data_IF_055319997620
#
_entry.id   IF_055319997620
#
_cell.length_a   1.000
_cell.length_b   1.000
_cell.length_c   1.000
_cell.angle_alpha   90.00
_cell.angle_beta   90.00
_cell.angle_gamma   90.00
#
_symmetry.space_group_name_H-M   'P 1'
#
loop_
_entity.id
_entity.type
_entity.pdbx_description
1 polymer ?
#
# COMPACT_ATOMS: atom_id res chain seq x y z
N UNK A 1 -1.83 -5.06 -19.26
CA UNK A 1 -1.87 -3.96 -17.98
C UNK A 1 -2.19 -4.79 -16.28
N UNK A 2 -1.75 -4.36 -15.71
CA UNK A 2 -2.32 -5.08 -14.17
C UNK A 2 -2.96 -4.18 -13.24
N UNK A 3 -4.50 -4.60 -13.09
CA UNK A 3 -5.64 -4.09 -12.63
C UNK A 3 -6.14 -4.29 -11.41
N UNK A 4 -5.95 -3.42 -10.29
CA UNK A 4 -6.28 -4.10 -8.62
C UNK A 4 -7.31 -3.07 -8.24
N UNK A 5 -8.42 -3.59 -7.67
CA UNK A 5 -9.41 -3.20 -6.68
C UNK A 5 -9.99 -3.51 -5.62
N UNK A 6 -10.36 -2.99 -4.54
CA UNK A 6 -10.50 -3.04 -3.01
C UNK A 6 -12.16 -3.02 -2.91
N UNK A 7 -12.57 -4.06 -1.93
CA UNK A 7 -13.30 -4.58 -1.43
C UNK A 7 -13.76 -4.27 0.20
N UNK A 8 -14.45 -3.40 0.25
CA UNK A 8 -14.61 -3.38 1.91
C UNK A 8 -16.01 -2.40 2.14
N UNK A 9 -16.29 -1.10 1.62
CA UNK A 9 -17.08 -0.46 1.63
C UNK A 9 -17.59 0.21 -0.13
N UNK A 10 -18.57 -0.47 0.19
CA UNK A 10 -19.72 -0.16 -1.76
C UNK A 10 -21.24 0.02 -1.52
N UNK A 11 -21.40 1.14 -0.57
CA UNK A 11 -22.54 1.71 -0.03
C UNK A 11 -22.84 2.23 1.59
N UNK A 12 -24.15 2.75 1.74
CA UNK A 12 -24.63 2.80 2.69
C UNK A 12 -25.58 2.13 3.80
N UNK A 13 -25.97 0.71 2.94
CA UNK A 13 -26.49 -0.49 3.30
C UNK A 13 -25.77 -0.72 4.14
N UNK A 14 -26.16 -1.86 5.32
CA UNK A 14 -25.64 -2.41 6.52
C UNK A 14 -24.63 -3.50 4.96
N UNK A 15 -25.69 -4.37 4.08
CA UNK A 15 -24.98 -5.47 3.53
C UNK A 15 -24.44 -4.81 2.74
N UNK A 16 -24.31 -3.47 2.08
CA UNK A 16 -23.02 -3.15 1.13
C UNK A 16 -21.39 -2.43 1.76
N UNK A 17 -21.14 -3.03 2.98
CA UNK A 17 -20.02 -3.26 3.67
C UNK A 17 -19.42 -4.32 4.02
N UNK A 18 -18.24 -4.51 4.36
CA UNK A 18 -17.61 -5.58 5.16
C UNK A 18 -17.28 -7.00 3.84
N UNK A 19 -16.69 -8.05 4.41
CA UNK A 19 -16.42 -8.94 3.56
C UNK A 19 -17.01 -10.05 3.67
N UNK A 20 -18.53 -10.10 3.81
CA UNK A 20 -19.00 -11.11 3.59
C UNK A 20 -18.97 -11.45 2.36
N UNK A 21 -19.64 -13.38 2.13
CA UNK A 21 -19.57 -13.35 0.70
C UNK A 21 -20.53 -12.86 -0.24
N UNK A 22 -21.89 -12.27 0.19
CA UNK A 22 -22.23 -11.63 -0.39
C UNK A 22 -21.70 -10.21 -0.86
N UNK A 23 -20.90 -9.23 0.03
CA UNK A 23 -20.69 -8.03 -0.65
C UNK A 23 -19.24 -8.27 -1.26
N UNK A 24 -18.31 -9.13 -1.19
CA UNK A 24 -17.33 -9.80 -2.18
C UNK A 24 -18.22 -9.55 -3.64
N UNK A 25 -19.15 -10.27 -3.64
CA UNK A 25 -19.48 -10.58 -4.85
C UNK A 25 -20.27 -9.52 -5.80
N UNK A 26 -20.99 -9.38 -4.99
CA UNK A 26 -21.61 -8.01 -4.91
C UNK A 26 -20.81 -6.33 -5.47
N UNK A 27 -19.75 -6.30 -4.36
CA UNK A 27 -19.25 -5.17 -4.53
C UNK A 27 -17.97 -5.12 -5.87
N UNK A 28 -17.33 -6.81 -6.06
CA UNK A 28 -16.70 -6.83 -7.18
C UNK A 28 -17.47 -6.45 -8.42
N UNK A 29 -18.47 -7.10 -8.65
CA UNK A 29 -19.41 -6.92 -9.93
C UNK A 29 -19.70 -5.31 -10.16
N UNK A 30 -19.90 -4.54 -8.74
CA UNK A 30 -20.02 -3.53 -9.28
C UNK A 30 -19.40 -2.55 -9.52
N UNK A 31 -17.75 -3.27 -9.27
CA UNK A 31 -16.71 -2.47 -8.92
C UNK A 31 -16.26 -2.60 -10.96
N UNK A 32 -16.59 -4.40 -11.54
CA UNK A 32 -16.06 -4.46 -12.59
C UNK A 32 -17.03 -3.47 -13.64
N UNK A 33 -18.42 -3.63 -13.57
CA UNK A 33 -19.34 -2.93 -14.30
C UNK A 33 -19.02 -1.19 -14.33
N UNK A 34 -18.20 -0.81 -13.43
CA UNK A 34 -17.96 0.39 -13.10
C UNK A 34 -16.34 0.91 -14.22
N UNK A 35 -15.97 -0.42 -14.04
CA UNK A 35 -14.05 -0.30 -14.57
C UNK A 35 -14.16 -0.62 -16.08
N UNK A 36 -15.76 -1.29 -16.74
CA UNK A 36 -15.71 -1.45 -17.84
C UNK A 36 -14.57 -2.62 -18.36
N UNK A 37 -14.57 -3.75 -17.34
CA UNK A 37 -13.78 -4.51 -17.33
C UNK A 37 -14.49 -5.99 -16.96
N UNK A 38 -14.07 -7.17 -17.61
CA UNK A 38 -14.71 -8.50 -17.70
C UNK A 38 -13.75 -8.55 -15.70
N UNK A 39 -12.48 -8.64 -15.29
CA UNK A 39 -11.69 -9.22 -14.42
C UNK A 39 -11.05 -8.15 -14.01
N UNK A 40 -10.28 -8.44 -12.88
CA UNK A 40 -9.12 -7.65 -12.31
C UNK A 40 -8.33 -8.78 -11.80
N UNK A 41 -6.63 -8.01 -12.11
CA UNK A 41 -5.23 -9.09 -11.87
C UNK A 41 -5.49 -9.34 -10.21
N UNK A 42 -5.79 -8.12 -9.68
CA UNK A 42 -5.72 -8.66 -8.15
C UNK A 42 -7.14 -8.00 -7.45
N UNK A 43 -8.05 -8.77 -6.62
CA UNK A 43 -8.76 -7.72 -5.43
C UNK A 43 -8.43 -8.08 -4.51
N UNK A 44 -8.22 -7.18 -3.92
CA UNK A 44 -7.90 -6.83 -2.34
C UNK A 44 -9.02 -6.62 -1.34
N UNK A 45 -9.32 -7.49 -0.12
CA UNK A 45 -9.73 -7.38 0.91
C UNK A 45 -9.38 -6.15 1.58
N UNK A 46 -10.10 -4.37 1.64
CA UNK A 46 -9.17 -3.09 1.77
C UNK A 46 -9.19 -3.42 3.49
N UNK A 47 -9.34 -3.65 4.09
CA UNK A 47 -9.27 -3.78 5.50
C UNK A 47 -10.02 -5.26 5.90
N UNK A 48 -9.36 -5.30 7.50
CA UNK A 48 -10.17 -6.47 7.90
C UNK A 48 -11.58 -6.53 8.35
N UNK A 49 -12.22 -7.78 8.75
CA UNK A 49 -13.98 -7.67 8.84
C UNK A 49 -13.88 -8.86 10.29
N UNK A 50 -14.08 -8.33 10.98
CA UNK A 50 -14.32 -9.09 12.52
C UNK A 50 -15.72 -9.53 12.19
N UNK A 51 -16.57 -9.30 11.39
CA UNK A 51 -18.15 -9.75 11.55
C UNK A 51 -17.87 -11.02 10.60
N UNK A 52 -17.04 -10.98 9.62
CA UNK A 52 -17.27 -11.86 8.39
C UNK A 52 -16.08 -13.51 9.00
N UNK A 53 -16.70 -14.59 9.31
CA UNK A 53 -15.59 -15.35 9.55
C UNK A 53 -14.57 -16.04 7.95
N UNK A 54 -13.18 -16.10 8.38
CA UNK A 54 -11.80 -16.26 7.54
C UNK A 54 -12.74 -17.27 6.82
N UNK A 55 -13.12 -18.01 6.46
CA UNK A 55 -13.42 -19.14 6.01
C UNK A 55 -14.67 -19.10 4.47
N UNK A 56 -15.76 -17.99 5.82
CA UNK A 56 -16.39 -17.57 4.54
C UNK A 56 -15.69 -16.34 3.62
N UNK A 57 -14.73 -15.27 3.76
CA UNK A 57 -13.74 -14.94 3.29
C UNK A 57 -13.16 -15.60 2.01
N UNK A 58 -12.54 -16.36 2.51
CA UNK A 58 -11.68 -16.83 1.70
C UNK A 58 -12.13 -17.94 0.68
N UNK A 59 -13.65 -18.74 0.83
CA UNK A 59 -14.00 -19.00 -0.04
C UNK A 59 -14.70 -18.32 -1.16
N UNK A 60 -15.16 -17.03 -0.32
CA UNK A 60 -15.89 -15.87 -1.65
C UNK A 60 -14.96 -15.10 -2.32
N UNK A 61 -13.82 -15.26 -2.12
CA UNK A 61 -12.42 -14.54 -3.14
C UNK A 61 -12.03 -15.94 -4.14
N UNK A 62 -11.94 -17.15 -3.27
CA UNK A 62 -11.60 -18.34 -3.83
C UNK A 62 -12.65 -18.64 -5.26
N UNK A 63 -13.96 -17.75 -4.97
CA UNK A 63 -15.18 -18.37 -5.68
C UNK A 63 -15.01 -17.28 -7.09
N UNK A 64 -14.55 -16.02 -6.68
CA UNK A 64 -14.76 -15.22 -7.83
C UNK A 64 -13.58 -14.74 -8.57
N UNK A 65 -12.50 -15.76 -8.16
CA UNK A 65 -11.75 -16.06 -8.63
C UNK A 65 -11.67 -17.44 -10.12
N UNK A 66 -12.29 -18.25 -9.30
CA UNK A 66 -12.97 -19.61 -10.05
C UNK A 66 -14.09 -19.29 -11.09
N UNK A 67 -15.20 -17.91 -11.14
CA UNK A 67 -15.81 -17.36 -11.74
C UNK A 67 -15.13 -16.57 -12.96
N UNK A 68 -13.73 -16.15 -13.14
CA UNK A 68 -13.22 -15.40 -13.59
C UNK A 68 -13.20 -13.86 -13.34
N UNK A 69 -13.81 -13.62 -12.76
CA UNK A 69 -13.80 -12.49 -12.03
C UNK A 69 -12.04 -11.52 -11.66
N UNK A 70 -11.77 -11.91 -11.44
CA UNK A 70 -10.23 -11.79 -10.60
C UNK A 70 -9.33 -13.13 -11.29
N UNK A 71 -7.67 -12.67 -11.39
CA UNK A 71 -6.65 -13.46 -11.41
C UNK A 71 -6.23 -14.14 -9.79
N UNK A 72 -6.32 -13.09 -9.37
CA UNK A 72 -5.44 -13.45 -7.82
C UNK A 72 -6.39 -12.42 -6.67
N UNK A 73 -6.25 -12.99 -5.67
CA UNK A 73 -6.83 -12.13 -4.59
C UNK A 73 -5.45 -11.33 -3.45
N UNK A 74 -5.88 -10.53 -2.74
CA UNK A 74 -4.60 -10.17 -1.66
C UNK A 74 -5.58 -9.57 -0.41
N UNK A 75 -4.69 -9.08 0.32
CA UNK A 75 -4.89 -8.40 1.76
C UNK A 75 -4.79 -6.97 2.13
N UNK A 76 -5.34 -6.17 2.35
CA UNK A 76 -4.82 -4.72 2.99
C UNK A 76 -5.01 -4.53 4.03
N UNK A 77 -3.75 -4.24 5.12
CA UNK A 77 -4.13 -3.71 6.14
C UNK A 77 -4.34 -4.82 7.16
N UNK A 78 -4.17 -5.81 6.86
CA UNK A 78 -4.59 -7.28 7.05
C UNK A 78 -3.20 -7.16 8.72
N UNK A 79 -2.96 -7.91 9.52
CA UNK A 79 -1.86 -8.40 10.75
C UNK A 79 -1.48 -9.49 10.00
N UNK A 80 -0.02 -9.68 10.45
CA UNK A 80 0.24 -11.04 10.03
C UNK A 80 -0.30 -12.19 10.66
N UNK A 81 -0.95 -12.03 11.58
CA UNK A 81 -1.70 -13.71 11.97
C UNK A 81 -2.72 -13.73 10.99
N UNK A 82 -3.60 -13.31 10.84
CA UNK A 82 -5.19 -12.99 9.62
C UNK A 82 -4.39 -13.41 8.45
N UNK A 83 -3.01 -12.75 7.96
CA UNK A 83 -2.69 -13.03 6.83
C UNK A 83 -2.51 -14.77 6.83
N UNK A 84 -1.84 -15.49 7.47
CA UNK A 84 -1.55 -16.46 7.84
C UNK A 84 -2.59 -17.53 8.71
N UNK A 85 -3.70 -16.80 8.87
CA UNK A 85 -5.36 -17.68 9.42
C UNK A 85 -5.83 -17.97 7.72
N UNK A 86 -5.66 -16.64 6.80
CA UNK A 86 -6.33 -16.86 5.61
C UNK A 86 -5.57 -17.90 4.52
N UNK A 87 -4.41 -18.00 4.87
CA UNK A 87 -3.58 -18.79 4.30
C UNK A 87 -3.60 -20.83 4.78
N UNK A 88 -3.67 -20.82 6.16
CA UNK A 88 -4.11 -21.67 6.58
C UNK A 88 -5.81 -22.53 6.66
N UNK A 89 -6.68 -21.18 6.55
CA UNK A 89 -8.38 -21.97 5.59
C UNK A 89 -7.91 -22.40 4.26
N UNK A 90 -6.90 -21.35 3.54
CA UNK A 90 -7.10 -21.99 2.19
C UNK A 90 -6.58 -23.38 2.41
N UNK A 91 -5.10 -23.58 3.04
CA UNK A 91 -4.22 -24.98 2.79
C UNK A 91 -5.76 -26.22 3.40
N UNK A 92 -6.17 -25.70 4.69
CA UNK A 92 -7.53 -26.74 5.22
C UNK A 92 -8.31 -27.34 4.32
N UNK A 93 -8.96 -26.32 3.49
CA UNK A 93 -10.23 -26.29 2.18
C UNK A 93 -10.00 -26.64 1.02
N UNK A 94 -8.59 -26.56 0.56
CA UNK A 94 -7.85 -26.85 -0.51
C UNK A 94 -8.88 -25.35 -1.44
N UNK A 95 -8.53 -24.32 -1.07
CA UNK A 95 -9.06 -22.99 -1.76
C UNK A 95 -7.88 -22.01 -1.73
N UNK A 96 -7.72 -20.83 -2.70
CA UNK A 96 -6.85 -20.52 -3.24
C UNK A 96 -6.21 -19.09 -2.28
N UNK A 97 -5.06 -18.91 -1.64
CA UNK A 97 -4.81 -18.20 -0.71
C UNK A 97 -3.97 -16.95 -1.34
N UNK A 98 -3.95 -16.20 -0.62
CA UNK A 98 -3.84 -14.76 -0.96
C UNK A 98 -2.33 -14.54 -1.65
N UNK A 99 -2.02 -13.55 -2.16
CA UNK A 99 -0.91 -13.42 -3.31
C UNK A 99 -0.04 -12.41 -2.40
N UNK A 100 -0.67 -11.25 -2.12
CA UNK A 100 0.07 -10.26 -2.15
C UNK A 100 -0.80 -9.17 -0.44
N UNK A 101 -0.10 -8.94 0.14
CA UNK A 101 -0.70 -7.68 1.15
C UNK A 101 -0.12 -6.44 0.91
N UNK A 102 -0.86 -5.23 0.97
CA UNK A 102 -1.39 -4.13 0.42
C UNK A 102 -0.62 -3.11 1.83
N UNK A 103 0.56 -2.73 2.22
CA UNK A 103 1.08 -2.77 3.35
C UNK A 103 0.94 -0.77 3.21
N UNK A 104 0.91 0.18 4.25
CA UNK A 104 1.49 1.43 4.53
C UNK A 104 2.76 1.14 4.64
N UNK A 105 3.92 1.55 3.97
CA UNK A 105 5.16 2.03 3.85
C UNK A 105 5.90 3.09 3.66
N UNK A 106 6.90 3.66 4.67
CA UNK A 106 7.39 5.44 4.59
C UNK A 106 8.53 5.29 5.69
N UNK A 107 8.85 6.25 5.48
CA UNK A 107 10.22 6.45 6.84
C UNK A 107 9.63 6.38 7.86
N UNK A 108 8.12 7.02 8.21
CA UNK A 108 7.46 7.15 9.48
C UNK A 108 6.72 5.77 9.69
N UNK A 109 6.58 4.95 9.00
CA UNK A 109 5.75 3.40 9.00
C UNK A 109 6.39 2.61 8.64
N UNK A 110 6.99 1.12 9.23
CA UNK A 110 8.31 0.71 8.86
C UNK A 110 8.26 -0.40 9.28
N UNK A 111 7.63 -1.28 10.61
CA UNK A 111 7.57 -2.01 11.29
C UNK A 111 6.74 -2.85 10.60
N UNK A 112 5.80 -3.29 10.31
CA UNK A 112 5.45 -3.95 9.36
C UNK A 112 5.93 -4.77 8.05
N UNK A 113 6.29 -3.85 7.53
CA UNK A 113 6.59 -4.19 6.00
C UNK A 113 8.57 -4.72 6.40
N UNK A 114 8.75 -3.93 7.31
CA UNK A 114 10.41 -4.42 7.45
C UNK A 114 11.02 -5.88 8.01
N UNK A 115 9.78 -5.80 9.27
CA UNK A 115 9.78 -7.00 9.89
C UNK A 115 8.93 -8.41 9.90
N UNK A 116 7.89 -7.74 9.55
CA UNK A 116 6.77 -9.13 9.34
C UNK A 116 6.31 -9.54 8.06
N UNK A 117 6.44 -8.81 6.94
CA UNK A 117 5.72 -9.22 5.52
C UNK A 117 6.95 -10.30 5.27
N UNK A 118 8.73 -9.60 5.46
CA UNK A 118 9.71 -10.77 4.87
C UNK A 118 9.28 -12.34 5.34
N UNK A 119 9.08 -12.32 6.44
CA UNK A 119 8.54 -14.01 7.43
C UNK A 119 7.42 -14.29 6.28
N UNK A 120 6.42 -13.77 6.13
CA UNK A 120 5.15 -14.00 5.41
C UNK A 120 5.67 -14.20 4.00
N UNK A 121 6.75 -13.94 3.69
CA UNK A 121 6.96 -14.09 2.25
C UNK A 121 7.93 -15.26 1.94
N UNK A 122 8.62 -15.42 2.78
CA UNK A 122 9.71 -16.57 3.32
C UNK A 122 8.58 -17.59 3.41
N UNK A 123 7.77 -18.10 4.32
CA UNK A 123 6.66 -19.14 4.79
C UNK A 123 5.86 -19.31 3.94
N UNK A 124 5.03 -18.30 2.97
CA UNK A 124 4.00 -18.70 2.78
C UNK A 124 3.31 -17.75 1.15
N UNK A 125 4.74 -17.30 0.59
CA UNK A 125 5.22 -16.78 -0.53
C UNK A 125 4.01 -14.91 -0.94
N UNK A 126 4.01 -14.98 0.36
CA UNK A 126 3.07 -13.45 0.22
C UNK A 126 4.01 -12.47 -0.09
N UNK A 127 3.72 -11.83 -1.42
CA UNK A 127 4.33 -10.36 -1.73
C UNK A 127 3.90 -9.51 -0.84
N UNK A 128 4.82 -8.07 -1.47
CA UNK A 128 4.60 -7.00 -0.83
C UNK A 128 4.16 -5.81 -1.91
N UNK A 129 3.11 -5.04 -1.53
CA UNK A 129 3.14 -4.15 -2.60
C UNK A 129 2.43 -2.90 -1.56
N UNK A 130 3.05 -2.02 -1.27
CA UNK A 130 2.99 -0.61 -0.45
C UNK A 130 2.48 0.54 -0.99
N UNK A 131 1.71 1.02 0.16
CA UNK A 131 1.23 2.47 -0.20
C UNK A 131 1.88 3.70 0.50
N UNK A 132 1.10 4.78 0.73
CA UNK A 132 1.37 5.97 0.87
C UNK A 132 2.89 6.40 1.00
N UNK A 133 4.07 6.29 0.11
CA UNK A 133 5.11 6.44 0.35
C UNK A 133 6.13 7.55 0.63
N UNK A 134 5.07 8.39 0.40
CA UNK A 134 5.37 10.07 0.81
C UNK A 134 4.18 10.77 2.06
N UNK A 135 3.75 9.79 3.02
CA UNK A 135 2.87 9.99 4.05
C UNK A 135 1.92 10.83 3.22
N UNK A 136 0.92 10.66 2.69
CA UNK A 136 -0.21 11.92 2.11
C UNK A 136 0.59 13.01 1.45
N UNK A 137 1.86 13.13 1.04
CA UNK A 137 2.37 14.51 1.01
C UNK A 137 3.10 15.09 1.87
N UNK A 138 3.57 14.38 2.98
CA UNK A 138 3.84 14.65 4.51
C UNK A 138 5.49 14.92 4.02
N UNK A 139 6.39 14.35 3.73
CA UNK A 139 7.21 13.83 3.15
C UNK A 139 8.05 14.62 1.87
N UNK A 140 7.45 15.30 1.25
CA UNK A 140 8.06 16.35 0.60
C UNK A 140 8.26 17.68 1.34
N UNK A 141 7.53 17.94 2.70
CA UNK A 141 7.86 18.95 2.91
C UNK A 141 7.10 20.40 2.77
N UNK A 142 6.10 20.27 1.93
CA UNK A 142 4.95 20.72 1.51
C UNK A 142 4.01 21.66 3.05
N UNK A 143 3.92 20.67 3.47
CA UNK A 143 3.75 21.34 4.79
C UNK A 143 4.11 22.21 6.32
N UNK A 144 5.57 22.49 5.59
CA UNK A 144 6.12 22.87 6.69
C UNK A 144 5.93 24.01 7.48
N UNK A 145 5.16 25.20 6.55
CA UNK A 145 4.52 26.19 6.93
C UNK A 145 3.49 26.67 7.09
N UNK A 146 2.64 25.69 7.62
CA UNK A 146 1.34 25.08 7.29
C UNK A 146 0.81 24.44 6.30
N UNK A 147 -0.79 24.43 6.23
CA UNK A 147 -1.47 23.39 4.84
C UNK A 147 -2.16 24.37 3.77
N UNK A 148 -1.59 24.10 2.93
CA UNK A 148 -1.74 24.85 1.35
C UNK A 148 -3.11 24.05 1.29
N UNK A 149 -3.90 25.26 0.56
CA UNK A 149 -5.35 24.70 0.52
C UNK A 149 -5.54 24.04 -0.64
N UNK A 150 -4.56 23.62 -1.85
CA UNK A 150 -4.63 22.60 -3.16
C UNK A 150 -3.98 21.58 -2.41
N UNK A 151 -3.83 21.38 -1.17
CA UNK A 151 -2.67 20.22 -0.79
C UNK A 151 -3.90 18.89 -0.50
N UNK A 152 -3.90 17.93 -0.62
CA UNK A 152 -4.44 17.01 0.47
C UNK A 152 -5.64 17.87 1.37
N UNK A 153 -4.40 17.62 2.68
CA UNK A 153 -5.05 18.43 3.71
C UNK A 153 -5.97 19.38 3.59
N UNK A 154 -5.96 20.14 2.80
CA UNK A 154 -7.30 21.03 2.48
C UNK A 154 -8.31 20.75 1.89
N UNK A 155 -8.52 19.43 1.28
CA UNK A 155 -9.61 18.95 1.00
C UNK A 155 -10.71 18.41 1.81
N UNK A 156 -12.21 18.94 1.55
CA UNK A 156 -12.91 18.41 2.47
C UNK A 156 -12.99 16.55 2.62
N UNK A 157 -13.18 16.11 3.86
CA UNK A 157 -12.63 14.86 3.99
C UNK A 157 -11.65 14.73 4.58
N UNK A 158 -10.45 15.48 4.66
CA UNK A 158 -9.22 15.30 4.87
C UNK A 158 -8.96 16.28 6.34
N UNK A 159 -9.76 16.24 6.92
CA UNK A 159 -9.85 16.95 8.02
C UNK A 159 -8.73 16.04 9.03
N UNK A 160 -9.18 15.15 8.94
CA UNK A 160 -7.67 13.81 10.27
C UNK A 160 -6.27 14.18 9.49
N UNK A 161 -6.00 14.77 8.72
CA UNK A 161 -4.73 14.75 7.96
C UNK A 161 -3.82 16.34 8.31
N UNK A 162 -4.89 17.15 8.00
CA UNK A 162 -4.90 18.31 8.69
C UNK A 162 -4.35 18.30 10.69
N UNK A 163 -5.31 17.63 11.03
CA UNK A 163 -4.87 17.63 12.28
C UNK A 163 -3.42 16.85 13.07
N UNK A 164 -3.52 15.61 12.06
CA UNK A 164 -1.88 14.81 11.71
C UNK A 164 -0.80 16.12 11.68
N UNK A 165 -0.92 16.83 10.52
CA UNK A 165 0.01 18.04 10.41
C UNK A 165 0.41 18.91 11.86
N UNK A 166 -1.00 19.03 12.13
CA UNK A 166 -0.79 20.24 13.44
C UNK A 166 -0.40 19.42 14.39
N UNK A 167 -0.62 18.18 14.84
CA UNK A 167 -0.71 17.40 16.11
C UNK A 167 1.30 17.34 16.36
N UNK A 168 1.46 17.45 18.05
CA UNK A 168 3.01 17.29 17.99
C UNK A 168 3.82 16.14 17.33
N UNK A 169 3.10 15.01 17.13
CA UNK A 169 3.95 13.77 16.02
C UNK A 169 4.41 14.40 14.42
N UNK A 170 3.34 15.02 14.01
CA UNK A 170 3.21 15.81 12.66
C UNK A 170 4.04 16.50 12.96
N UNK A 171 4.69 17.61 13.73
CA UNK A 171 5.99 18.70 13.54
C UNK A 171 6.83 17.74 13.86
N UNK A 172 6.93 16.89 15.00
CA UNK A 172 8.22 16.20 15.00
C UNK A 172 8.67 15.25 13.67
N UNK A 173 8.11 14.87 13.05
CA UNK A 173 8.03 14.53 11.65
C UNK A 173 8.22 15.24 10.30
N UNK A 174 7.91 16.41 10.53
CA UNK A 174 8.19 17.83 9.64
C UNK A 174 9.70 17.97 10.31
N UNK A 175 9.98 17.98 11.41
CA UNK A 175 11.62 18.52 11.99
C UNK A 175 12.50 17.68 11.50
N UNK A 176 11.95 16.27 11.17
CA UNK A 176 13.00 15.35 10.87
C UNK A 176 13.14 15.36 9.11
N UNK A 177 11.93 15.45 8.61
CA UNK A 177 11.72 16.07 6.92
C UNK A 177 12.99 17.00 6.38
N UNK A 178 13.13 18.13 6.92
CA UNK A 178 14.11 19.07 6.91
C UNK A 178 15.48 18.33 6.91
N UNK A 179 15.99 17.25 8.00
CA UNK A 179 17.52 16.96 7.53
C UNK A 179 17.21 15.67 6.62
N UNK A 180 16.16 15.21 6.13
CA UNK A 180 16.15 14.58 4.90
C UNK A 180 16.33 15.56 4.00
N UNK A 181 15.75 16.48 3.56
CA UNK A 181 15.98 17.11 2.41
C UNK A 181 17.04 17.60 2.45
N UNK A 182 18.36 18.03 3.44
CA UNK A 182 19.89 18.12 2.97
C UNK A 182 20.28 16.73 2.72
N UNK A 183 20.06 15.72 2.55
CA UNK A 183 20.78 14.32 2.13
C UNK A 183 19.79 14.73 0.90
N UNK A 184 18.69 14.62 0.56
CA UNK A 184 17.99 14.50 -0.56
C UNK A 184 19.58 15.62 -1.36
N UNK A 185 19.39 17.07 -1.33
CA UNK A 185 20.16 18.06 -2.15
C UNK A 185 21.23 17.07 -2.07
N UNK A 186 22.19 16.66 -1.18
CA UNK A 186 23.80 15.91 -1.22
C UNK A 186 23.44 14.98 -2.57
N UNK A 187 22.28 14.24 -2.68
CA UNK A 187 22.31 13.42 -3.55
C UNK A 187 22.17 14.47 -4.53
N UNK A 188 21.59 15.26 -4.88
CA UNK A 188 21.23 15.82 -6.44
C UNK A 188 19.53 15.40 -6.89
N UNK A 189 18.55 15.10 -5.82
CA UNK A 189 17.60 14.71 -6.19
C UNK A 189 16.25 15.20 -4.83
N UNK A 190 14.80 14.96 -5.18
CA UNK A 190 14.06 15.31 -4.27
C UNK A 190 13.53 14.72 -3.13
N UNK A 191 13.44 15.18 -1.91
CA UNK A 191 13.29 14.20 -0.82
C UNK A 191 11.92 13.24 -1.35
N UNK A 192 10.88 13.38 -2.27
CA UNK A 192 9.95 12.40 -3.11
C UNK A 192 10.78 11.52 -2.67
N UNK A 193 12.06 11.42 -4.42
CA UNK A 193 12.49 10.84 -4.95
C UNK A 193 13.22 9.79 -4.10
N UNK A 194 14.25 10.80 -3.22
CA UNK A 194 14.52 9.94 -2.29
C UNK A 194 13.67 8.75 -0.98
N UNK A 195 12.45 9.32 -0.54
CA UNK A 195 11.86 8.92 -0.19
C UNK A 195 11.55 7.29 -1.01
N UNK A 196 10.68 7.63 -2.12
CA UNK A 196 10.38 6.60 -3.02
C UNK A 196 11.71 5.55 -3.82
N UNK A 197 12.79 5.90 -3.96
CA UNK A 197 13.37 4.80 -4.06
C UNK A 197 14.09 4.47 -2.73
N UNK A 198 13.97 4.62 -1.75
CA UNK A 198 13.92 4.74 0.00
C UNK A 198 13.44 3.56 0.13
N UNK A 199 11.37 3.19 -0.39
CA UNK A 199 10.76 2.62 0.30
C UNK A 199 10.93 1.21 -0.97
N UNK A 200 11.07 1.22 -2.36
CA UNK A 200 12.05 0.39 -3.29
C UNK A 200 13.22 -0.30 -3.01
N UNK A 201 14.37 0.10 -2.25
CA UNK A 201 15.15 -0.58 -2.01
C UNK A 201 14.77 -1.58 -0.60
N UNK A 202 13.69 -1.97 -0.09
CA UNK A 202 13.52 -3.55 0.59
C UNK A 202 12.97 -4.08 -0.22
N UNK A 203 13.77 -5.41 -0.15
CA UNK A 203 14.25 -6.23 -1.43
C UNK A 203 12.51 -7.36 -1.42
N UNK A 204 12.09 -6.73 -0.02
CA UNK A 204 10.44 -7.58 0.36
C UNK A 204 9.29 -7.13 -0.34
N UNK A 205 9.88 -5.84 -0.87
CA UNK A 205 8.89 -4.91 -1.53
C UNK A 205 8.49 -4.89 -2.83
N UNK A 206 7.26 -5.81 -3.14
CA UNK A 206 7.39 -6.18 -4.74
C UNK A 206 6.75 -4.72 -5.87
N UNK A 207 6.49 -3.38 -5.14
CA UNK A 207 5.96 -2.20 -6.13
C UNK A 207 5.35 -1.53 -4.96
N UNK A 208 5.82 -0.34 -5.19
CA UNK A 208 5.46 0.78 -4.54
C UNK A 208 4.56 2.03 -5.10
N UNK A 209 3.09 1.61 -4.74
CA UNK A 209 1.95 2.59 -5.34
C UNK A 209 2.43 4.02 -4.85
N UNK A 210 2.00 4.55 -6.53
CA UNK A 210 2.56 6.39 -6.13
C UNK A 210 1.10 6.96 -6.30
N UNK A 211 0.63 7.93 -6.07
CA UNK A 211 -0.21 9.04 -5.63
C UNK A 211 0.19 10.08 -6.04
N UNK A 212 -0.58 11.08 -7.09
CA UNK A 212 0.06 11.98 -7.81
C UNK A 212 -1.30 12.82 -8.00
N UNK A 213 -1.68 13.77 -7.73
CA UNK A 213 -2.70 15.21 -7.90
C UNK A 213 -2.01 16.38 -9.54
N UNK A 214 -0.97 15.66 -10.19
CA UNK A 214 -0.69 16.05 -11.74
C UNK A 214 0.39 15.06 -12.03
N UNK A 215 0.40 15.76 -12.90
CA UNK A 215 1.66 15.29 -14.22
C UNK A 215 3.11 15.24 -13.58
N UNK A 216 3.15 16.48 -13.06
CA UNK A 216 4.66 16.95 -12.42
C UNK A 216 5.39 16.69 -11.55
N UNK A 217 4.07 16.13 -10.39
CA UNK A 217 3.99 15.10 -9.28
C UNK A 217 4.62 13.74 -10.12
N UNK A 218 4.02 13.22 -11.07
CA UNK A 218 4.59 12.07 -11.05
C UNK A 218 5.72 11.66 -12.09
N UNK A 219 6.00 12.62 -12.80
CA UNK A 219 7.56 12.86 -13.49
C UNK A 219 8.69 13.24 -12.37
N UNK A 220 8.41 13.67 -11.59
CA UNK A 220 9.35 14.20 -10.19
C UNK A 220 8.94 12.23 -9.75
N UNK A 221 8.18 11.90 -9.12
CA UNK A 221 8.18 10.64 -8.90
C UNK A 221 8.91 9.35 -9.46
N UNK A 222 8.51 9.06 -10.91
CA UNK A 222 9.35 8.31 -11.49
C UNK A 222 11.35 8.36 -11.24
N UNK A 223 11.07 9.80 -11.07
CA UNK A 223 13.25 10.29 -11.33
C UNK A 223 13.41 9.34 -10.15
N UNK A 224 12.52 8.82 -9.09
CA UNK A 224 13.44 7.88 -8.14
C UNK A 224 14.28 6.84 -8.38
N UNK A 225 13.40 5.95 -9.60
CA UNK A 225 14.27 4.66 -9.99
C UNK A 225 15.63 5.93 -10.51
N UNK A 226 16.07 6.81 -10.71
CA UNK A 226 17.15 7.70 -10.96
C UNK A 226 18.41 7.47 -9.65
N UNK A 227 17.77 7.28 -8.85
CA UNK A 227 18.23 7.73 -7.33
C UNK A 227 18.21 6.05 -6.98
N UNK A 228 17.70 5.05 -6.92
CA UNK A 228 18.25 4.02 -6.31
C UNK A 228 19.19 3.17 -7.22
N UNK A 229 19.25 3.12 -8.41
CA UNK A 229 20.34 3.20 -9.10
C UNK A 229 21.80 3.48 -8.54
N UNK A 230 22.16 4.40 -8.24
CA UNK A 230 23.37 4.81 -7.39
C UNK A 230 23.85 3.86 -6.30
N UNK A 231 22.61 3.91 -5.52
CA UNK A 231 22.14 3.02 -3.92
C UNK A 231 22.80 1.80 -4.13
N UNK A 232 22.08 1.41 -5.21
CA UNK A 232 22.94 -0.25 -5.56
C UNK A 232 24.50 -0.70 -5.92
N UNK A 233 25.28 0.66 -6.52
CA UNK A 233 26.30 0.68 -6.49
C UNK A 233 27.07 0.95 -5.40
N UNK A 234 26.96 1.40 -4.83
CA UNK A 234 27.31 1.62 -3.33
C UNK A 234 27.36 0.95 -2.44
N UNK A 235 26.84 -0.22 -2.66
CA UNK A 235 26.66 -1.58 -1.64
C UNK A 235 27.33 -2.40 -2.30
N UNK A 236 27.38 -2.91 -3.52
CA UNK A 236 28.46 -3.85 -4.46
C UNK A 236 29.79 -2.98 -4.27
N UNK A 237 30.05 -2.09 -4.02
CA UNK A 237 31.70 -1.75 -3.51
C UNK A 237 31.95 -1.84 -1.76
N UNK A 238 30.87 -1.59 -0.93
CA UNK A 238 30.93 -1.79 0.35
C UNK A 238 31.19 -3.56 0.43
N UNK A 239 30.50 -4.28 -0.26
CA UNK A 239 30.55 -6.01 -0.13
C UNK A 239 31.72 -6.46 -0.83
N UNK A 240 32.42 -5.87 -1.88
CA UNK A 240 33.58 -6.34 -2.25
C UNK A 240 34.83 -6.06 -1.11
N UNK A 241 34.71 -4.66 -0.39
CA UNK A 241 35.64 -5.01 0.92
C UNK A 241 35.41 -5.26 1.99
N UNK A 242 34.95 -6.54 2.27
CA UNK A 242 35.21 -7.67 3.10
C UNK A 242 35.85 -8.91 2.82
#
# INVERSE_FOLDING_TARGET
>A
YVITTKIYWGGQAETERGLSRKHIIEGLRGSLSRLQLDYVDIVFANRNDVNSPMEEVVRAMTFVINQGMAMYWGTSRWSAMEIMEAYSVARQFNLIPPVCEQAEYHYFQRDKVEVQLPELYHKIGVGAMTWSPLACGLITGKYSDGVPDCSRAGIKGYQWLKERVYSEEGRRQLAKIKELHLVADRLGCTAAQLAIAWCLRSEGVSSVLLGVSNTDQLLENLGALCVLLPWSVLLIDYSNNK
#
